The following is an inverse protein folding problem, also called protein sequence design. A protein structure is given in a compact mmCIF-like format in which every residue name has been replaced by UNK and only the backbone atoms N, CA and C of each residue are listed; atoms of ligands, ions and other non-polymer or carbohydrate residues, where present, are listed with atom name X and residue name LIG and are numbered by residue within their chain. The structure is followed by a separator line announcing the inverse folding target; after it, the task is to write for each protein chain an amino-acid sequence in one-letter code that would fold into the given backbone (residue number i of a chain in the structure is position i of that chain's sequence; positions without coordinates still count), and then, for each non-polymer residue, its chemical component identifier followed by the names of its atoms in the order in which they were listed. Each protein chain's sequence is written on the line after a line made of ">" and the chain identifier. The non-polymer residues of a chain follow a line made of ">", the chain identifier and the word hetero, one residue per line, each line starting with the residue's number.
data_IF_618152000699
#
_entry.id   IF_618152000699
#
_cell.length_a   1.000
_cell.length_b   1.000
_cell.length_c   1.000
_cell.angle_alpha   90.00
_cell.angle_beta   90.00
_cell.angle_gamma   90.00
#
_symmetry.space_group_name_H-M   'P 1'
#
loop_
_entity.id
_entity.type
_entity.pdbx_description
1 polymer ?
#
# COMPACT_ATOMS: atom_id res chain seq x y z
N UNK A 1 -28.80 5.88 -58.17
CA UNK A 1 -27.53 5.17 -57.75
C UNK A 1 -26.66 5.57 -56.20
N UNK A 2 -26.77 4.50 -55.78
CA UNK A 2 -25.83 4.48 -54.25
C UNK A 2 -24.63 4.12 -54.17
N UNK A 3 -23.87 4.69 -53.33
CA UNK A 3 -22.77 5.03 -53.20
C UNK A 3 -22.14 3.38 -52.62
N UNK A 4 -20.95 2.92 -52.49
CA UNK A 4 -20.31 1.89 -52.18
C UNK A 4 -19.92 1.83 -50.59
N UNK A 5 -20.14 0.62 -50.39
CA UNK A 5 -20.17 0.51 -48.70
C UNK A 5 -18.49 0.74 -48.52
N UNK A 6 -18.13 0.86 -47.15
CA UNK A 6 -17.10 1.40 -46.18
C UNK A 6 -16.41 0.00 -46.02
N UNK A 7 -15.09 -0.22 -46.69
CA UNK A 7 -14.51 -1.56 -46.12
C UNK A 7 -14.39 -1.97 -44.61
N UNK A 8 -14.90 -2.66 -44.42
CA UNK A 8 -14.65 -3.45 -43.27
C UNK A 8 -13.46 -4.07 -43.37
N UNK A 9 -12.43 -3.77 -42.45
CA UNK A 9 -11.46 -4.44 -42.36
C UNK A 9 -11.25 -4.75 -41.05
N UNK A 10 -11.40 -6.04 -40.10
CA UNK A 10 -10.69 -6.23 -38.91
C UNK A 10 -10.11 -5.46 -38.12
N UNK A 11 -10.07 -5.00 -36.65
CA UNK A 11 -10.12 -5.61 -35.35
C UNK A 11 -8.77 -6.50 -35.09
N UNK A 12 -8.60 -6.57 -34.35
CA UNK A 12 -7.77 -7.24 -33.53
C UNK A 12 -6.01 -7.40 -33.68
N UNK A 13 -5.43 -7.04 -33.20
CA UNK A 13 -4.01 -7.46 -32.29
C UNK A 13 -2.71 -6.13 -32.75
N UNK A 14 -2.69 -4.50 -31.71
CA UNK A 14 -1.53 -4.79 -31.51
C UNK A 14 -1.78 -3.17 -30.61
N UNK A 15 -2.26 -3.61 -29.37
CA UNK A 15 -2.87 -2.78 -28.06
C UNK A 15 -1.20 -2.52 -27.40
N UNK A 16 -0.24 -2.46 -27.54
CA UNK A 16 1.15 -2.91 -27.43
C UNK A 16 1.83 -1.66 -26.83
N UNK A 17 1.85 -0.64 -27.76
CA UNK A 17 2.37 0.68 -28.15
C UNK A 17 2.40 2.30 -27.13
N UNK A 18 0.91 2.07 -26.88
CA UNK A 18 0.58 3.26 -25.73
C UNK A 18 1.05 3.69 -24.55
N UNK A 19 1.89 2.71 -24.22
CA UNK A 19 3.04 2.78 -22.68
C UNK A 19 3.80 3.49 -22.84
N UNK A 20 4.08 4.59 -23.54
CA UNK A 20 4.95 5.90 -23.68
C UNK A 20 4.86 6.23 -22.59
N UNK A 21 5.15 6.10 -21.45
CA UNK A 21 5.80 6.85 -20.19
C UNK A 21 6.18 8.54 -20.62
N UNK A 22 5.24 9.27 -20.84
CA UNK A 22 5.81 10.67 -21.05
C UNK A 22 6.26 11.29 -19.62
N UNK A 23 7.36 11.40 -19.79
CA UNK A 23 8.21 11.79 -18.82
C UNK A 23 7.83 13.47 -18.52
N UNK A 24 7.17 13.79 -17.39
CA UNK A 24 6.78 14.63 -17.25
C UNK A 24 8.23 16.07 -17.21
N UNK A 25 8.37 16.87 -18.46
CA UNK A 25 9.07 17.82 -18.61
C UNK A 25 8.75 19.40 -17.68
N UNK A 26 8.87 19.06 -16.75
CA UNK A 26 8.70 19.97 -15.23
C UNK A 26 9.57 19.51 -14.66
N UNK A 27 10.87 20.05 -14.73
CA UNK A 27 11.22 19.94 -13.23
C UNK A 27 12.71 20.97 -13.08
N UNK A 28 12.87 21.79 -12.72
CA UNK A 28 13.60 22.85 -12.04
C UNK A 28 15.29 22.16 -11.88
N UNK A 29 15.64 23.41 -12.29
CA UNK A 29 17.35 23.74 -12.93
C UNK A 29 18.53 22.87 -12.11
N UNK A 30 17.52 23.02 -10.32
CA UNK A 30 18.43 21.72 -9.57
C UNK A 30 18.24 20.36 -9.48
N UNK A 31 17.30 19.92 -10.13
CA UNK A 31 16.80 18.44 -10.19
C UNK A 31 17.83 17.83 -10.95
N UNK A 32 17.84 18.73 -12.06
CA UNK A 32 18.68 17.92 -13.21
C UNK A 32 20.04 18.57 -12.52
N UNK A 33 20.34 18.99 -11.90
CA UNK A 33 21.89 19.40 -11.16
C UNK A 33 22.44 17.77 -10.36
N UNK A 34 21.35 17.69 -9.83
CA UNK A 34 21.13 16.49 -8.72
C UNK A 34 21.09 15.51 -9.48
N UNK A 35 19.86 15.00 -10.21
CA UNK A 35 20.17 13.66 -11.51
C UNK A 35 21.94 13.48 -12.06
N UNK A 36 22.39 14.33 -12.80
CA UNK A 36 23.51 14.26 -12.71
C UNK A 36 24.39 13.63 -12.35
N UNK A 37 24.34 14.54 -11.49
CA UNK A 37 25.80 14.15 -9.85
C UNK A 37 25.53 12.74 -9.07
N UNK A 38 24.04 12.23 -9.24
CA UNK A 38 23.83 11.02 -8.74
C UNK A 38 24.18 9.73 -9.63
N UNK A 39 24.21 10.34 -11.11
CA UNK A 39 24.22 9.40 -11.90
C UNK A 39 26.07 9.40 -12.37
N UNK A 40 26.65 10.06 -12.77
CA UNK A 40 27.45 10.21 -12.72
C UNK A 40 28.64 9.14 -11.33
N UNK A 41 28.43 10.05 -10.56
CA UNK A 41 29.30 9.63 -9.20
C UNK A 41 28.81 8.32 -8.33
N UNK A 42 27.30 7.95 -8.44
CA UNK A 42 26.61 6.82 -7.63
C UNK A 42 26.40 5.67 -8.93
N UNK A 43 26.20 5.79 -10.15
CA UNK A 43 26.00 4.98 -10.58
C UNK A 43 24.57 4.26 -10.81
N UNK A 44 23.90 4.86 -10.21
CA UNK A 44 22.43 4.53 -9.69
C UNK A 44 21.56 4.57 -10.81
N UNK A 45 20.56 3.28 -11.14
CA UNK A 45 19.34 3.19 -11.95
C UNK A 45 18.64 4.07 -11.58
N UNK A 46 18.06 4.37 -13.25
CA UNK A 46 16.56 5.34 -12.81
C UNK A 46 15.54 5.10 -12.37
N UNK A 47 15.09 4.08 -12.16
CA UNK A 47 14.44 3.55 -11.10
C UNK A 47 14.33 4.54 -9.77
N UNK A 48 15.47 4.18 -8.40
CA UNK A 48 16.03 4.62 -7.88
C UNK A 48 15.83 6.33 -7.50
N UNK A 49 16.28 7.00 -8.32
CA UNK A 49 16.14 8.16 -8.93
C UNK A 49 14.94 8.58 -9.12
N UNK A 50 13.55 7.66 -9.95
CA UNK A 50 12.17 7.89 -9.68
C UNK A 50 11.31 7.61 -8.64
N UNK A 51 12.13 6.54 -7.51
CA UNK A 51 11.41 6.22 -6.37
C UNK A 51 11.68 7.62 -5.30
N UNK A 52 12.83 8.22 -4.99
CA UNK A 52 13.43 9.25 -4.48
C UNK A 52 13.10 10.97 -4.85
N UNK A 53 12.58 10.68 -5.81
CA UNK A 53 11.96 12.25 -6.69
C UNK A 53 10.25 12.21 -6.46
N UNK A 54 9.82 10.89 -6.23
CA UNK A 54 8.40 9.91 -5.98
C UNK A 54 8.02 10.92 -4.70
N UNK A 55 8.71 10.27 -3.63
CA UNK A 55 9.02 10.61 -1.96
C UNK A 55 8.76 12.58 -1.45
N UNK A 56 8.29 12.82 -1.17
CA UNK A 56 7.61 13.99 -0.61
C UNK A 56 9.18 14.80 0.00
N UNK A 57 9.26 15.69 0.08
CA UNK A 57 10.36 16.84 1.08
C UNK A 57 9.97 16.24 3.24
N UNK A 58 8.71 16.57 2.86
CA UNK A 58 8.24 15.96 3.97
C UNK A 58 8.51 14.46 4.97
N UNK A 59 8.21 13.63 3.95
CA UNK A 59 8.55 12.40 4.21
C UNK A 59 9.99 11.90 4.43
N UNK A 60 11.06 12.54 3.66
CA UNK A 60 12.33 12.55 3.37
C UNK A 60 12.44 13.32 5.18
N UNK A 61 12.12 13.99 5.58
CA UNK A 61 12.38 15.18 6.82
C UNK A 61 12.19 13.69 7.59
N UNK A 62 10.84 13.11 7.77
CA UNK A 62 10.72 11.81 8.96
C UNK A 62 11.41 11.18 8.65
N UNK A 63 11.94 10.44 7.58
CA UNK A 63 12.98 9.30 7.32
C UNK A 63 14.33 9.70 7.86
N UNK A 64 14.57 10.81 8.02
CA UNK A 64 15.45 11.01 8.24
C UNK A 64 16.01 11.11 10.00
N UNK A 65 14.89 11.99 10.24
CA UNK A 65 14.56 12.16 11.60
C UNK A 65 14.44 10.64 12.28
N UNK A 66 13.55 9.47 11.94
CA UNK A 66 13.57 8.09 12.56
C UNK A 66 14.46 7.73 12.40
N UNK A 67 15.64 7.54 11.32
CA UNK A 67 17.21 7.21 11.32
C UNK A 67 18.14 7.28 12.33
N UNK A 68 17.37 9.27 12.37
CA UNK A 68 18.73 9.58 13.11
C UNK A 68 18.41 9.13 14.93
N UNK A 69 17.24 9.28 15.17
CA UNK A 69 16.54 8.74 16.48
C UNK A 69 17.05 6.88 16.94
N UNK A 70 17.41 5.85 15.60
CA UNK A 70 18.23 4.75 16.33
C UNK A 70 19.30 4.68 16.57
N UNK A 71 20.58 5.63 16.63
CA UNK A 71 21.77 5.56 17.29
C UNK A 71 21.45 6.40 18.42
N UNK A 72 20.65 7.33 18.57
CA UNK A 72 20.25 7.47 19.89
C UNK A 72 19.97 6.99 20.66
N UNK A 73 18.46 5.73 20.59
CA UNK A 73 18.25 4.89 21.39
C UNK A 73 19.05 3.92 21.67
N UNK A 74 20.02 3.66 20.85
CA UNK A 74 21.06 2.46 21.28
C UNK A 74 21.93 3.28 22.34
N UNK A 75 22.56 4.55 21.76
CA UNK A 75 23.49 5.00 23.19
C UNK A 75 22.85 4.91 24.36
N UNK A 76 21.28 5.01 24.83
CA UNK A 76 20.72 4.76 26.11
C UNK A 76 20.37 3.24 26.15
N UNK A 77 20.81 2.28 25.34
CA UNK A 77 20.35 0.86 25.90
C UNK A 77 19.13 0.49 25.70
N UNK A 78 18.23 1.33 24.96
CA UNK A 78 16.83 1.47 24.26
C UNK A 78 16.62 0.64 23.24
N UNK A 79 17.47 0.31 22.44
CA UNK A 79 17.69 -0.35 21.07
C UNK A 79 16.28 -0.78 20.55
N UNK A 80 16.46 -2.30 21.81
CA UNK A 80 15.17 -3.00 21.33
C UNK A 80 14.37 -2.62 21.57
N UNK A 81 13.74 -1.37 22.25
CA UNK A 81 12.79 -1.24 22.44
C UNK A 81 11.95 -0.15 21.86
N UNK A 82 13.08 0.73 20.62
CA UNK A 82 12.65 1.68 19.51
C UNK A 82 12.36 0.47 18.38
N UNK A 83 12.81 -0.65 18.51
CA UNK A 83 12.70 -1.12 17.41
C UNK A 83 11.09 -2.11 17.32
N UNK A 84 11.60 -2.56 19.01
CA UNK A 84 9.70 -3.03 18.68
C UNK A 84 8.63 -2.12 19.54
N UNK A 85 8.50 -0.65 19.85
CA UNK A 85 7.69 0.47 19.90
C UNK A 85 7.54 1.14 18.26
N UNK A 86 8.48 1.00 17.63
CA UNK A 86 8.47 1.51 15.91
C UNK A 86 7.43 0.68 15.09
N UNK A 87 8.03 -0.94 15.09
CA UNK A 87 7.19 -2.26 14.91
C UNK A 87 5.86 -2.04 15.39
N UNK A 88 5.73 -2.21 16.21
CA UNK A 88 4.07 -1.92 17.12
C UNK A 88 2.92 -0.48 16.08
N UNK A 89 3.81 0.27 16.65
CA UNK A 89 3.25 1.82 15.36
C UNK A 89 2.79 1.58 13.95
N UNK A 90 4.04 0.98 13.45
CA UNK A 90 4.08 0.14 12.07
C UNK A 90 2.39 -0.02 12.07
N UNK A 91 2.46 -1.54 12.81
CA UNK A 91 1.33 -2.56 12.87
C UNK A 91 -0.10 -1.58 12.77
N UNK A 92 -0.16 -0.79 14.34
CA UNK A 92 -0.96 -0.30 14.11
C UNK A 92 -1.81 0.80 13.54
N UNK A 93 -0.71 1.74 12.52
CA UNK A 93 -1.17 2.56 12.08
C UNK A 93 -1.21 1.66 10.91
N UNK A 94 -0.70 0.52 10.21
CA UNK A 94 -1.37 -0.66 9.49
C UNK A 94 -2.94 -0.79 9.49
N UNK A 95 -3.14 -1.42 10.69
CA UNK A 95 -4.09 -2.13 10.97
C UNK A 95 -5.78 -1.65 10.11
N UNK A 96 -5.64 -0.25 9.88
CA UNK A 96 -6.66 0.50 8.62
C UNK A 96 -7.73 0.18 9.55
N UNK A 97 -8.91 0.74 8.83
CA UNK A 97 -10.18 0.65 9.22
C UNK A 97 -10.34 -0.29 7.88
N UNK A 98 -10.99 -1.68 7.92
CA UNK A 98 -12.02 -2.56 7.19
C UNK A 98 -12.83 -2.06 6.58
N UNK A 99 -13.25 -2.02 5.12
CA UNK A 99 -14.07 -1.66 4.47
C UNK A 99 -14.88 -2.61 5.23
N UNK A 100 -16.14 -2.64 5.64
CA UNK A 100 -17.47 -3.43 5.79
C UNK A 100 -17.56 -4.62 4.51
N UNK A 101 -17.81 -5.89 4.59
CA UNK A 101 -17.98 -6.81 3.22
C UNK A 101 -16.30 -7.35 3.21
N UNK A 102 -15.21 -6.70 3.33
CA UNK A 102 -14.47 -7.86 2.80
C UNK A 102 -14.01 -8.91 3.64
N UNK A 103 -13.77 -9.84 2.61
CA UNK A 103 -13.78 -11.11 3.10
C UNK A 103 -12.87 -11.84 3.69
N UNK A 104 -12.81 -11.96 5.07
CA UNK A 104 -12.13 -12.40 6.29
C UNK A 104 -11.48 -13.51 6.12
N UNK A 105 -9.99 -13.97 6.28
CA UNK A 105 -9.85 -15.44 6.26
C UNK A 105 -10.87 -16.66 6.62
N UNK A 106 -11.51 -16.60 7.49
CA UNK A 106 -13.13 -17.26 8.36
C UNK A 106 -13.63 -17.01 7.10
N UNK A 107 -14.25 -16.03 6.28
CA UNK A 107 -15.75 -16.29 5.36
C UNK A 107 -15.13 -17.10 3.97
N UNK A 108 -13.45 -17.20 4.07
CA UNK A 108 -12.78 -18.42 2.91
C UNK A 108 -13.76 -19.80 3.26
N UNK A 109 -14.35 -19.69 4.88
CA UNK A 109 -14.13 -21.00 5.11
C UNK A 109 -15.86 -21.10 5.55
N UNK A 110 -16.45 -19.95 5.88
CA UNK A 110 -17.89 -19.94 6.27
C UNK A 110 -18.48 -18.56 5.77
N UNK A 111 -18.77 -18.67 4.21
CA UNK A 111 -19.47 -18.07 3.67
C UNK A 111 -20.37 -17.54 4.19
N UNK A 112 -21.38 -18.03 4.55
CA UNK A 112 -22.29 -17.65 5.58
C UNK A 112 -22.33 -17.11 6.43
N UNK A 113 -21.48 -16.72 7.19
CA UNK A 113 -20.78 -16.78 8.37
C UNK A 113 -22.02 -17.35 9.36
N UNK A 114 -22.07 -18.94 9.07
CA UNK A 114 -23.03 -19.48 10.05
C UNK A 114 -22.17 -19.75 11.49
N UNK A 115 -22.46 -19.40 12.62
CA UNK A 115 -22.15 -20.25 13.80
C UNK A 115 -21.73 -21.71 13.90
N UNK A 116 -20.74 -22.09 14.36
CA UNK A 116 -20.40 -23.21 14.96
C UNK A 116 -21.51 -24.08 15.70
N UNK A 117 -22.19 -24.98 15.50
CA UNK A 117 -23.02 -25.95 15.89
C UNK A 117 -22.49 -26.30 17.32
N UNK A 118 -22.92 -25.75 18.62
CA UNK A 118 -22.10 -26.43 19.80
C UNK A 118 -20.82 -25.00 20.28
N UNK A 119 -20.89 -23.94 19.92
CA UNK A 119 -20.42 -22.90 20.40
C UNK A 119 -21.46 -21.70 21.03
N UNK A 120 -21.20 -21.50 22.29
CA UNK A 120 -21.95 -20.50 22.76
C UNK A 120 -22.39 -19.10 22.25
N UNK A 121 -23.47 -19.23 21.09
CA UNK A 121 -24.62 -17.64 20.72
C UNK A 121 -24.91 -17.04 21.50
N UNK A 122 -24.54 -15.56 22.00
CA UNK A 122 -24.76 -14.56 22.30
C UNK A 122 -26.32 -14.10 22.39
N UNK A 123 -26.83 -14.22 21.19
CA UNK A 123 -28.45 -14.26 20.85
C UNK A 123 -29.05 -15.30 21.57
N UNK A 124 -28.47 -16.48 21.53
CA UNK A 124 -29.55 -17.95 22.43
C UNK A 124 -29.33 -17.56 23.71
N UNK A 125 -27.70 -17.31 24.54
CA UNK A 125 -27.91 -17.32 25.68
C UNK A 125 -28.80 -16.13 26.52
N UNK A 126 -28.69 -14.65 25.94
CA UNK A 126 -29.85 -13.86 25.60
C UNK A 126 -31.13 -14.06 25.82
N UNK A 127 -31.71 -14.64 24.91
CA UNK A 127 -32.92 -15.37 24.63
C UNK A 127 -33.61 -16.45 25.92
N UNK A 128 -32.54 -17.20 26.18
CA UNK A 128 -32.59 -18.44 26.97
C UNK A 128 -32.55 -17.65 28.70
N UNK A 129 -31.63 -16.51 28.74
CA UNK A 129 -31.99 -16.07 30.25
C UNK A 129 -33.64 -15.27 29.95
N UNK A 130 -33.69 -14.83 29.18
CA UNK A 130 -35.12 -13.87 28.90
C UNK A 130 -36.52 -15.02 29.19
N UNK A 131 -36.04 -15.83 28.66
CA UNK A 131 -37.25 -17.09 28.67
C UNK A 131 -36.94 -18.18 29.51
N UNK A 132 -36.22 -17.51 30.54
CA UNK A 132 -35.77 -18.68 32.06
C UNK A 132 -35.90 -19.81 31.69
N UNK A 133 -34.85 -20.42 30.59
CA UNK A 133 -34.25 -21.61 30.37
C UNK A 133 -33.16 -21.17 30.52
N UNK A 134 -32.77 -22.05 31.96
CA UNK A 134 -31.52 -22.66 32.21
C UNK A 134 -31.58 -23.88 33.59
#
# INVERSE_FOLDING_TARGET
>A
MPKPPAKHLREDDDEDEDLRFQIPQSTSWWKRRIFHFLREKLRLPDFLLMAIFSISLKAWVCIFLWFSLAPVANKWDLGPLYILGTGFLLILLNLGKRQHGEVSAYSIFNEDFRELPGTLNADRLDRDIRAGQF
#
